data_IF_198613428683
#
_entry.id   IF_198613428683
#
_cell.length_a   1.000
_cell.length_b   1.000
_cell.length_c   1.000
_cell.angle_alpha   90.00
_cell.angle_beta   90.00
_cell.angle_gamma   90.00
#
_symmetry.space_group_name_H-M   'P 1'
#
loop_
_entity.id
_entity.type
_entity.pdbx_description
1 polymer ?
#
# COMPACT_ATOMS: atom_id res chain seq x y z
N UNK A 1 4.58 -14.20 -14.87
CA UNK A 1 4.93 -13.34 -14.15
C UNK A 1 3.85 -12.72 -12.57
N UNK A 2 4.35 -13.00 -11.50
CA UNK A 2 3.48 -12.51 -10.57
C UNK A 2 2.66 -11.55 -10.09
N UNK A 3 1.33 -10.47 -11.03
CA UNK A 3 1.33 -9.22 -10.59
C UNK A 3 0.70 -9.23 -9.44
N UNK A 4 1.71 -9.10 -8.33
CA UNK A 4 1.33 -8.79 -7.00
C UNK A 4 0.30 -7.88 -6.89
N UNK A 5 -1.10 -8.07 -6.66
CA UNK A 5 -1.63 -7.37 -6.08
C UNK A 5 -2.61 -6.56 -5.17
N UNK A 6 -3.26 -5.72 -4.77
CA UNK A 6 -2.71 -4.75 -3.44
C UNK A 6 -3.57 -5.30 -2.99
N UNK A 7 -3.47 -5.68 -1.53
CA UNK A 7 -4.19 -6.49 -0.01
C UNK A 7 -5.57 -5.82 -0.05
N UNK A 8 -6.71 -6.94 0.22
CA UNK A 8 -7.72 -6.51 0.58
C UNK A 8 -7.71 -5.75 1.71
N UNK A 9 -8.80 -4.63 1.71
CA UNK A 9 -9.06 -4.27 3.33
C UNK A 9 -9.42 -5.07 4.29
N UNK A 10 -10.10 -6.25 3.73
CA UNK A 10 -10.68 -7.19 4.92
C UNK A 10 -8.96 -8.03 5.45
N UNK A 11 -7.69 -8.47 4.42
CA UNK A 11 -6.81 -8.62 4.59
C UNK A 11 -5.99 -7.89 5.47
N UNK A 12 -5.99 -6.64 5.23
CA UNK A 12 -5.00 -5.80 6.26
C UNK A 12 -5.78 -5.43 7.50
N UNK A 13 -7.09 -5.62 7.57
CA UNK A 13 -7.69 -5.34 9.06
C UNK A 13 -6.90 -6.84 9.80
N UNK A 14 -7.51 -8.06 9.22
CA UNK A 14 -7.08 -9.14 9.46
C UNK A 14 -5.52 -9.33 10.06
N UNK A 15 -4.59 -8.92 9.27
CA UNK A 15 -2.92 -8.58 9.84
C UNK A 15 -2.37 -7.75 10.70
N UNK A 16 -3.70 -6.89 10.85
CA UNK A 16 -3.06 -5.69 11.97
C UNK A 16 -4.31 -6.91 12.96
N UNK A 17 -5.45 -7.32 13.21
CA UNK A 17 -5.58 -8.39 13.88
C UNK A 17 -4.35 -9.00 14.82
N UNK A 18 -4.18 -9.95 13.78
CA UNK A 18 -2.94 -11.09 14.02
C UNK A 18 -1.32 -10.52 14.66
N UNK A 19 -1.36 -9.00 14.88
CA UNK A 19 -0.65 -8.06 15.23
C UNK A 19 -1.13 -7.63 16.22
N UNK A 20 -2.34 -7.81 17.24
CA UNK A 20 -3.27 -7.13 18.26
C UNK A 20 -3.59 -6.27 18.11
N UNK A 21 -3.02 -5.70 16.92
CA UNK A 21 -3.59 -3.89 16.93
C UNK A 21 -4.95 -3.91 15.59
N UNK A 22 -5.61 -2.66 15.92
CA UNK A 22 -6.33 -2.55 14.54
C UNK A 22 -6.26 -0.75 14.37
N UNK A 23 -7.28 -0.81 12.97
CA UNK A 23 -6.91 0.76 12.56
C UNK A 23 -7.05 1.58 13.56
N UNK A 24 -8.33 1.36 14.87
CA UNK A 24 -8.02 2.78 15.76
C UNK A 24 -6.95 2.94 16.58
N UNK A 25 -6.45 1.69 17.04
CA UNK A 25 -5.05 2.02 17.75
C UNK A 25 -4.44 2.52 16.92
N UNK A 26 -4.39 2.04 15.69
CA UNK A 26 -2.94 2.83 15.09
C UNK A 26 -3.43 4.02 14.58
N UNK A 27 -4.49 5.17 14.57
CA UNK A 27 -4.61 5.73 14.45
C UNK A 27 -4.73 7.17 15.84
N UNK A 28 -4.76 6.70 16.99
CA UNK A 28 -4.73 6.81 17.94
C UNK A 28 -3.11 7.10 18.65
N UNK A 29 -2.37 5.82 18.40
CA UNK A 29 -0.82 6.19 18.02
C UNK A 29 -0.12 7.54 17.07
N UNK A 30 -1.08 7.63 15.72
CA UNK A 30 -0.74 8.76 15.23
C UNK A 30 -1.42 10.12 15.59
N UNK A 31 -2.18 10.15 16.72
CA UNK A 31 -2.80 11.39 16.78
C UNK A 31 -3.36 11.50 16.19
N UNK A 32 -4.49 10.72 15.44
CA UNK A 32 -5.70 11.10 14.14
C UNK A 32 -6.91 10.54 14.21
N UNK A 33 -7.64 11.04 13.81
CA UNK A 33 -9.29 10.60 14.18
C UNK A 33 -9.41 9.04 13.25
N UNK A 34 -9.87 8.08 14.22
CA UNK A 34 -10.20 6.71 13.62
C UNK A 34 -10.51 6.59 11.85
N UNK A 35 -11.53 7.68 11.93
CA UNK A 35 -11.68 7.74 10.64
C UNK A 35 -11.05 8.21 9.63
N UNK A 36 -10.02 8.95 9.70
CA UNK A 36 -9.29 9.64 8.79
C UNK A 36 -8.24 8.72 8.66
N UNK A 37 -7.65 7.45 9.21
CA UNK A 37 -6.93 6.55 8.88
C UNK A 37 -7.70 4.95 7.77
N UNK A 38 -9.05 5.00 8.40
CA UNK A 38 -9.86 4.09 7.14
C UNK A 38 -10.04 4.89 5.77
N UNK A 39 -9.97 5.83 5.42
CA UNK A 39 -9.98 6.52 4.57
C UNK A 39 -8.70 6.13 3.58
N UNK A 40 -7.39 5.56 4.31
CA UNK A 40 -6.26 5.29 3.87
C UNK A 40 -6.15 3.74 2.51
N UNK A 41 -7.64 2.82 2.81
CA UNK A 41 -7.55 2.16 2.35
C UNK A 41 -8.50 1.49 1.26
N UNK A 42 -9.50 2.49 1.13
CA UNK A 42 -9.61 3.52 -0.45
C UNK A 42 -8.85 4.42 -0.99
N UNK A 43 -8.33 5.38 -0.53
CA UNK A 43 -7.95 6.16 -1.48
C UNK A 43 -6.47 6.23 -1.12
N UNK A 44 -5.52 6.43 -2.28
CA UNK A 44 -3.83 6.45 -1.98
C UNK A 44 -3.84 7.57 -0.88
N UNK A 45 -3.27 7.38 -0.08
CA UNK A 45 -2.68 8.43 0.79
C UNK A 45 -1.44 7.94 1.96
N UNK A 46 -0.03 8.20 1.46
CA UNK A 46 0.89 7.63 1.56
C UNK A 46 1.52 7.90 2.87
N UNK A 47 1.16 8.98 3.64
CA UNK A 47 1.09 8.95 5.40
C UNK A 47 0.68 8.46 5.58
N UNK A 48 -0.93 7.28 5.73
CA UNK A 48 -1.87 6.62 6.05
C UNK A 48 -1.47 5.46 5.76
N UNK A 49 -0.70 4.64 4.88
CA UNK A 49 -0.44 3.82 3.86
C UNK A 49 0.86 2.85 5.02
N UNK A 50 1.55 4.42 4.93
CA UNK A 50 2.96 4.10 5.93
C UNK A 50 2.93 3.78 7.84
N UNK A 51 1.57 4.31 8.06
CA UNK A 51 1.26 4.37 9.16
C UNK A 51 1.08 2.83 9.56
N UNK A 52 -0.23 2.29 8.96
CA UNK A 52 -0.72 0.93 8.85
C UNK A 52 0.02 -0.10 8.54
N UNK A 53 1.40 0.04 7.39
CA UNK A 53 2.87 -0.49 6.79
C UNK A 53 3.43 -0.85 8.13
N UNK A 54 3.86 -0.20 8.87
CA UNK A 54 4.58 0.31 9.95
C UNK A 54 4.09 -0.34 11.25
N UNK A 55 2.87 -0.63 11.43
CA UNK A 55 2.04 -1.70 12.43
C UNK A 55 1.94 -3.06 12.07
N UNK A 56 1.94 -3.40 10.67
CA UNK A 56 2.13 -4.38 10.11
C UNK A 56 3.59 -5.05 9.83
N UNK A 57 4.50 -4.37 10.15
CA UNK A 57 5.87 -4.50 10.19
C UNK A 57 6.36 -4.46 8.65
N UNK A 58 5.86 -4.21 7.65
CA UNK A 58 6.17 -4.14 6.13
C UNK A 58 6.25 -2.93 5.22
N UNK A 59 6.81 -3.14 4.57
CA UNK A 59 6.72 -1.94 3.38
C UNK A 59 5.10 -1.86 2.65
N UNK A 60 4.96 -0.38 3.00
CA UNK A 60 3.46 0.24 2.20
C UNK A 60 3.87 -0.33 0.75
N UNK A 61 4.79 -0.55 -0.10
CA UNK A 61 4.42 -1.64 -1.44
C UNK A 61 4.31 -3.03 -1.54
N UNK A 62 4.36 -3.75 -0.46
CA UNK A 62 3.85 -4.84 -0.30
C UNK A 62 2.47 -5.03 -0.04
N UNK A 63 1.85 -4.21 0.40
CA UNK A 63 0.55 -3.79 1.04
C UNK A 63 -0.49 -3.15 -0.83
N UNK A 64 0.42 -2.29 -1.18
CA UNK A 64 -0.39 -1.67 -2.20
C UNK A 64 0.97 -2.03 -3.34
N UNK A 65 1.56 -2.73 -3.95
CA UNK A 65 2.36 -2.80 -5.07
C UNK A 65 1.37 -2.05 -6.39
N UNK A 66 0.56 -2.08 -6.76
CA UNK A 66 0.49 -1.15 -7.79
C UNK A 66 0.43 0.13 -7.77
N UNK A 67 0.28 0.79 -6.32
CA UNK A 67 0.77 2.39 -6.16
C UNK A 67 2.04 2.41 -6.54
N UNK A 68 3.03 1.57 -5.84
CA UNK A 68 4.21 1.77 -6.13
C UNK A 68 5.55 1.16 -7.16
N UNK A 69 4.82 0.32 -7.70
CA UNK A 69 5.43 -0.24 -8.91
C UNK A 69 5.06 0.27 -10.13
N UNK A 70 4.44 2.00 -10.43
CA UNK A 70 4.55 1.82 -11.66
C UNK A 70 5.40 2.17 -12.34
N UNK A 71 6.52 1.79 -12.40
CA UNK A 71 7.72 2.12 -12.96
C UNK A 71 8.32 0.95 -13.94
N UNK A 72 7.88 0.08 -14.24
CA UNK A 72 8.34 -0.72 -15.19
C UNK A 72 7.76 -1.12 -16.83
N UNK A 73 6.32 0.02 -16.90
CA UNK A 73 5.78 0.38 -18.20
C UNK A 73 6.14 1.54 -18.87
N UNK A 74 6.84 2.59 -18.40
CA UNK A 74 7.20 3.27 -19.39
C UNK A 74 8.84 3.15 -19.77
N UNK A 75 9.52 2.43 -18.98
CA UNK A 75 10.72 2.12 -19.16
C UNK A 75 10.74 1.20 -20.77
N UNK A 76 9.44 0.37 -21.26
CA UNK A 76 9.49 -0.59 -22.22
C UNK A 76 8.25 0.18 -23.74
N UNK A 77 8.20 1.55 -23.17
CA UNK A 77 7.55 1.97 -24.92
C UNK A 77 8.49 2.94 -25.44
N UNK A 78 9.80 3.46 -24.84
CA UNK A 78 10.74 3.88 -24.99
C UNK A 78 11.91 2.81 -26.22
N UNK A 79 11.86 1.69 -25.36
CA UNK A 79 12.87 0.80 -26.22
C UNK A 79 12.44 -0.18 -27.26
N UNK A 80 11.39 -0.06 -27.80
CA UNK A 80 10.94 -0.25 -29.62
C UNK A 80 10.96 0.31 -30.42
N UNK A 81 11.35 1.51 -30.36
CA UNK A 81 11.53 2.51 -31.02
C UNK A 81 13.13 2.60 -31.70
N UNK A 82 13.88 1.80 -30.79
CA UNK A 82 15.53 1.95 -31.36
C UNK A 82 16.13 0.84 -31.97
N UNK A 83 14.84 -0.23 -32.58
CA UNK A 83 15.12 -1.61 -33.53
C UNK A 83 14.36 -1.55 -34.69
N UNK A 84 14.39 -0.35 -35.03
CA UNK A 84 14.44 -0.73 -36.55
C UNK A 84 15.22 1.13 -37.60
N UNK A 85 16.26 0.27 -37.36
CA UNK A 85 17.67 0.89 -38.40
C UNK A 85 18.02 -0.32 -39.20
#
# INVERSE_FOLDING_TARGET
MIVKNDWRPAEIIAALKKQGANLSTVSREAGLAPSTLSNALYRPWPKGERLIAAALNCDPCEIWPSRYFKLVAIFKINMNSSYKN
#
